data_IF_643350107913
#
_entry.id   IF_643350107913
#
_cell.length_a   1.000
_cell.length_b   1.000
_cell.length_c   1.000
_cell.angle_alpha   90.00
_cell.angle_beta   90.00
_cell.angle_gamma   90.00
#
_symmetry.space_group_name_H-M   'P 1'
#
loop_
_entity.id
_entity.type
_entity.pdbx_description
1 polymer ?
#
# COMPACT_ATOMS: atom_id res chain seq x y z
N UNK A 1 49.96 -5.93 47.40
CA UNK A 1 49.13 -6.42 45.79
C UNK A 1 49.97 -4.57 44.92
N UNK A 2 50.53 -5.25 43.76
CA UNK A 2 51.09 -3.99 43.25
C UNK A 2 49.88 -3.46 41.89
N UNK A 3 50.16 -2.23 42.72
CA UNK A 3 49.23 -1.13 41.77
C UNK A 3 49.81 0.00 40.85
N UNK A 4 50.39 -0.39 39.66
CA UNK A 4 51.70 0.48 39.20
C UNK A 4 50.88 1.21 38.44
N UNK A 5 50.97 2.67 38.91
CA UNK A 5 50.75 4.21 38.37
C UNK A 5 52.31 4.46 37.60
N UNK A 6 52.47 4.57 36.45
CA UNK A 6 53.80 4.73 35.91
C UNK A 6 54.15 6.09 35.84
N UNK A 7 55.12 6.37 37.01
CA UNK A 7 56.38 6.96 36.34
C UNK A 7 57.37 7.35 37.59
N UNK A 8 56.97 7.13 38.46
CA UNK A 8 57.82 6.80 40.10
C UNK A 8 57.23 5.05 40.92
N UNK A 9 58.90 4.74 40.76
CA UNK A 9 58.68 3.45 41.75
C UNK A 9 58.63 3.68 43.13
N UNK A 10 57.26 3.90 43.64
CA UNK A 10 57.35 3.84 44.99
C UNK A 10 56.98 2.67 45.27
N UNK A 11 58.16 1.74 46.53
CA UNK A 11 57.56 0.44 47.23
C UNK A 11 56.62 0.78 48.26
N UNK A 12 55.37 0.37 48.24
CA UNK A 12 54.46 0.71 49.36
C UNK A 12 54.16 -0.83 49.97
N UNK A 13 54.71 -0.37 51.50
CA UNK A 13 54.86 -1.50 52.44
C UNK A 13 53.61 -0.74 53.48
N UNK A 14 53.16 -1.91 53.92
CA UNK A 14 51.62 -1.93 55.02
C UNK A 14 52.25 -2.36 56.54
N UNK A 15 52.40 -1.07 57.02
CA UNK A 15 52.84 -1.77 58.66
C UNK A 15 52.06 -2.29 59.21
N UNK A 16 52.47 -2.93 60.35
CA UNK A 16 51.52 -4.23 61.40
C UNK A 16 50.27 -3.15 62.13
N UNK A 17 50.35 -2.45 62.05
CA UNK A 17 49.01 -1.95 62.51
C UNK A 17 48.24 -1.40 61.39
N UNK A 18 48.55 -1.00 59.85
CA UNK A 18 48.13 -1.08 58.76
C UNK A 18 47.46 -2.28 58.40
N UNK A 19 48.09 -3.08 58.46
CA UNK A 19 47.46 -4.95 57.83
C UNK A 19 46.65 -4.88 59.01
N UNK A 20 46.80 -4.65 60.17
CA UNK A 20 45.26 -4.89 60.91
C UNK A 20 44.41 -3.93 61.07
N UNK A 21 44.39 -2.83 60.64
CA UNK A 21 43.26 -2.09 60.53
C UNK A 21 42.78 -2.90 58.51
N UNK A 22 43.60 -2.86 57.87
CA UNK A 22 42.63 -3.56 56.82
C UNK A 22 42.19 -4.93 56.90
N UNK A 23 42.66 -5.90 57.73
CA UNK A 23 41.82 -6.86 58.35
C UNK A 23 40.79 -6.70 58.71
N UNK A 24 40.55 -5.52 59.45
CA UNK A 24 39.55 -5.39 60.34
C UNK A 24 38.43 -4.45 59.58
N UNK A 25 38.68 -3.83 58.64
CA UNK A 25 37.93 -2.48 57.94
C UNK A 25 38.24 -2.51 56.63
N UNK A 26 39.02 -3.16 55.65
CA UNK A 26 39.59 -3.16 54.47
C UNK A 26 38.12 -3.90 53.60
N UNK A 27 37.48 -4.53 54.19
CA UNK A 27 36.09 -4.96 53.01
C UNK A 27 34.54 -4.15 53.86
N UNK A 28 34.88 -3.30 54.27
CA UNK A 28 33.78 -2.44 55.05
C UNK A 28 33.01 -1.56 53.57
N UNK A 29 33.58 -1.25 52.91
CA UNK A 29 32.82 -0.83 51.02
C UNK A 29 32.37 -1.72 50.46
N UNK A 30 33.04 -3.13 50.68
CA UNK A 30 32.38 -4.25 49.68
C UNK A 30 30.96 -4.18 50.46
N UNK A 31 31.04 -4.54 52.16
CA UNK A 31 29.71 -4.72 52.98
C UNK A 31 28.61 -3.85 52.91
N UNK A 32 29.05 -2.61 52.83
CA UNK A 32 28.22 -1.81 53.03
C UNK A 32 27.51 -1.75 51.23
N UNK A 33 27.98 -1.50 50.01
CA UNK A 33 27.62 -2.14 48.76
C UNK A 33 26.96 -4.03 48.63
N UNK A 34 27.12 -4.21 49.25
CA UNK A 34 26.27 -6.07 49.44
C UNK A 34 25.04 -5.53 50.16
N UNK A 35 24.94 -4.71 51.57
CA UNK A 35 23.96 -4.47 52.29
C UNK A 35 23.12 -3.65 51.47
N UNK A 36 23.56 -2.66 50.74
CA UNK A 36 22.21 -1.73 50.27
C UNK A 36 22.04 -2.49 49.15
N UNK A 37 22.53 -3.32 48.34
CA UNK A 37 22.04 -4.29 47.09
C UNK A 37 20.83 -4.89 47.61
N UNK A 38 21.14 -5.41 48.70
CA UNK A 38 19.97 -6.42 49.79
C UNK A 38 18.49 -5.57 49.87
N UNK A 39 19.08 -4.39 50.79
CA UNK A 39 17.80 -3.48 50.90
C UNK A 39 17.11 -2.71 49.80
N UNK A 40 17.82 -2.43 49.07
CA UNK A 40 17.02 -2.03 47.49
C UNK A 40 16.54 -3.03 47.00
N UNK A 41 16.76 -4.85 46.87
CA UNK A 41 16.10 -5.37 46.01
C UNK A 41 15.21 -5.79 47.21
N UNK A 42 15.53 -5.83 48.26
CA UNK A 42 14.04 -6.06 49.70
C UNK A 42 12.76 -5.19 48.97
N UNK A 43 13.21 -4.10 49.15
CA UNK A 43 12.06 -2.82 49.19
C UNK A 43 11.44 -3.15 47.73
N UNK A 44 12.03 -3.07 46.85
CA UNK A 44 11.86 -3.61 45.23
C UNK A 44 10.56 -4.51 45.20
N UNK A 45 11.08 -5.44 46.07
CA UNK A 45 10.20 -6.74 45.78
C UNK A 45 8.92 -6.13 46.14
N UNK A 46 8.83 -5.47 47.83
CA UNK A 46 7.63 -5.03 48.43
C UNK A 46 6.71 -4.01 47.81
N UNK A 47 7.49 -3.10 46.94
CA UNK A 47 6.46 -2.27 46.31
C UNK A 47 5.99 -3.30 44.93
N UNK A 48 6.91 -3.81 44.22
CA UNK A 48 6.10 -4.63 42.85
C UNK A 48 4.93 -5.66 43.23
N UNK A 49 5.09 -6.19 44.36
CA UNK A 49 4.03 -7.20 44.93
C UNK A 49 2.67 -6.39 45.75
N UNK A 50 2.97 -4.91 45.78
CA UNK A 50 1.90 -4.07 46.05
C UNK A 50 1.07 -3.39 44.79
N UNK A 51 -0.29 -4.24 44.36
CA UNK A 51 -1.43 -4.17 43.99
C UNK A 51 -1.40 -2.27 43.54
N UNK A 52 -1.50 -1.54 44.61
CA UNK A 52 -1.92 -0.17 44.47
C UNK A 52 -1.15 0.28 43.39
N UNK A 53 0.14 0.32 43.50
CA UNK A 53 1.17 0.72 42.16
C UNK A 53 0.98 0.34 40.91
N UNK A 54 0.60 -0.98 40.56
CA UNK A 54 0.63 -1.82 39.51
C UNK A 54 -1.01 -0.65 38.85
N UNK A 55 -2.33 -0.77 39.50
CA UNK A 55 -3.54 -0.09 39.14
C UNK A 55 -2.68 1.02 39.10
N UNK A 56 -2.21 2.20 39.92
CA UNK A 56 -2.20 3.35 39.24
C UNK A 56 -1.38 3.33 38.04
N UNK A 57 -0.18 2.99 37.58
CA UNK A 57 0.42 2.88 36.27
C UNK A 57 -0.36 2.56 35.23
N UNK A 58 -1.20 1.63 35.68
CA UNK A 58 -2.45 0.70 34.58
C UNK A 58 -3.37 1.87 34.15
N UNK A 59 -3.85 3.02 35.18
CA UNK A 59 -4.12 3.78 34.71
C UNK A 59 -4.28 5.08 34.45
N UNK A 60 -2.77 5.53 34.79
CA UNK A 60 -2.18 6.55 34.22
C UNK A 60 -1.63 6.20 32.98
N UNK A 61 -0.85 5.26 32.62
CA UNK A 61 -1.17 4.54 30.99
C UNK A 61 -2.04 4.76 30.14
N UNK A 62 -3.49 4.47 30.35
CA UNK A 62 -5.03 4.38 30.53
C UNK A 62 -5.06 5.83 29.90
N UNK A 63 -4.64 6.60 30.83
CA UNK A 63 -5.24 8.21 30.76
C UNK A 63 -4.35 8.98 29.56
N UNK A 64 -2.92 8.58 29.66
CA UNK A 64 -2.30 8.97 28.64
C UNK A 64 -2.34 8.47 27.22
N UNK A 65 -3.02 7.06 27.11
CA UNK A 65 -3.02 7.19 25.63
C UNK A 65 -4.18 7.40 25.53
N UNK A 66 -5.38 7.94 26.49
CA UNK A 66 -6.77 8.67 26.01
C UNK A 66 -6.62 10.01 25.62
N UNK A 67 -5.64 10.75 26.35
CA UNK A 67 -5.26 11.83 26.13
C UNK A 67 -4.52 12.03 24.81
N UNK A 68 -3.77 11.55 24.63
CA UNK A 68 -2.86 11.11 23.52
C UNK A 68 -3.91 11.36 21.97
N UNK A 69 -4.90 10.40 22.07
CA UNK A 69 -5.42 10.04 20.78
C UNK A 69 -6.57 11.20 20.67
N UNK A 70 -6.98 11.76 21.60
CA UNK A 70 -8.22 13.07 21.74
C UNK A 70 -7.05 13.94 21.27
N UNK A 71 -5.56 14.32 21.51
CA UNK A 71 -4.79 15.51 20.98
C UNK A 71 -4.56 14.94 19.76
N UNK A 72 -4.27 13.77 19.00
CA UNK A 72 -4.50 14.12 17.50
C UNK A 72 -5.78 14.22 17.40
N UNK A 73 -7.36 13.69 17.39
CA UNK A 73 -8.29 13.77 16.77
C UNK A 73 -8.20 15.57 16.28
N UNK A 74 -8.26 16.18 17.45
CA UNK A 74 -8.24 17.97 17.70
C UNK A 74 -6.96 18.52 16.34
N UNK A 75 -5.78 17.86 16.22
CA UNK A 75 -5.24 18.24 15.62
C UNK A 75 -5.30 17.95 14.25
N UNK A 76 -5.91 16.86 14.07
CA UNK A 76 -5.97 16.81 12.41
C UNK A 76 -7.25 16.43 12.14
N UNK A 77 -8.36 16.64 12.87
CA UNK A 77 -9.74 17.26 12.71
C UNK A 77 -10.38 15.61 12.54
N UNK A 78 -9.81 14.44 12.90
CA UNK A 78 -10.63 13.28 12.97
C UNK A 78 -11.88 13.37 13.66
N UNK A 79 -12.82 12.50 12.95
CA UNK A 79 -14.45 12.47 13.58
C UNK A 79 -14.46 11.01 14.67
N UNK A 80 -15.38 11.13 15.28
CA UNK A 80 -15.90 9.95 16.15
C UNK A 80 -16.80 9.30 15.00
N UNK A 81 -16.06 7.71 14.90
CA UNK A 81 -16.73 6.53 14.39
C UNK A 81 -18.56 6.28 14.82
N UNK A 82 -19.32 5.81 14.47
CA UNK A 82 -20.31 5.17 14.96
C UNK A 82 -20.09 3.58 14.54
N UNK A 83 -19.94 3.07 15.76
CA UNK A 83 -19.74 1.61 15.75
C UNK A 83 -20.94 0.75 15.74
N UNK A 84 -21.45 -0.14 14.77
CA UNK A 84 -22.29 -0.81 14.50
C UNK A 84 -22.24 -2.21 14.55
N UNK A 85 -23.15 -3.28 14.70
CA UNK A 85 -23.02 -4.74 14.79
C UNK A 85 -23.55 -4.96 13.32
N UNK A 86 -24.20 -4.28 12.67
CA UNK A 86 -24.56 -4.89 11.07
C UNK A 86 -23.33 -4.73 10.45
N UNK A 87 -23.46 -5.36 9.19
CA UNK A 87 -22.22 -5.82 8.19
C UNK A 87 -21.94 -4.95 7.07
N UNK A 88 -22.21 -3.29 8.21
CA UNK A 88 -21.56 -2.35 7.11
C UNK A 88 -20.74 -1.60 6.84
N UNK A 89 -20.14 -0.96 6.15
CA UNK A 89 -18.98 -0.16 6.03
C UNK A 89 -19.05 1.29 5.06
N UNK A 90 -19.53 2.20 5.85
CA UNK A 90 -19.62 4.28 5.16
C UNK A 90 -18.55 4.47 5.72
N UNK A 91 -17.94 5.49 4.68
CA UNK A 91 -16.52 6.34 5.31
C UNK A 91 -17.18 7.02 4.00
N UNK A 92 -17.40 8.68 4.44
CA UNK A 92 -17.79 9.82 4.18
C UNK A 92 -16.27 10.15 3.69
N UNK A 93 -15.78 10.77 2.90
CA UNK A 93 -14.45 12.05 2.62
C UNK A 93 -13.81 11.52 3.58
N UNK A 94 -13.53 10.20 3.59
CA UNK A 94 -12.42 9.38 3.80
C UNK A 94 -10.79 10.17 3.34
N UNK A 95 -9.70 9.78 4.49
CA UNK A 95 -8.28 10.86 4.62
C UNK A 95 -7.42 9.29 4.73
N UNK A 96 -6.53 9.08 4.21
CA UNK A 96 -5.30 8.56 4.23
C UNK A 96 -4.48 9.06 5.63
N UNK A 97 -4.49 8.91 7.13
CA UNK A 97 -3.49 9.93 7.49
C UNK A 97 -2.39 9.98 7.61
N UNK A 98 -1.46 9.54 6.83
CA UNK A 98 -0.15 9.38 6.68
C UNK A 98 0.24 9.98 5.31
N UNK A 99 -0.52 9.78 4.35
CA UNK A 99 -0.10 10.34 3.30
C UNK A 99 -1.28 11.83 3.06
N UNK A 100 -1.73 12.36 3.78
CA UNK A 100 -2.23 13.51 3.53
C UNK A 100 -1.39 14.50 4.46
N UNK A 101 -0.13 13.70 5.03
CA UNK A 101 0.82 14.92 5.73
C UNK A 101 1.64 14.88 4.88
N UNK A 102 1.86 14.09 3.83
CA UNK A 102 3.05 14.31 2.85
C UNK A 102 2.87 15.06 1.44
N UNK A 103 1.39 15.58 1.80
CA UNK A 103 0.67 16.49 0.49
C UNK A 103 0.45 17.71 0.87
N UNK A 104 0.58 18.82 0.37
CA UNK A 104 0.64 20.31 1.53
C UNK A 104 -0.92 20.49 0.96
N UNK A 105 -1.89 20.03 1.35
CA UNK A 105 -3.70 20.39 1.86
C UNK A 105 -4.15 20.15 0.53
N UNK A 106 -3.51 19.02 -0.33
CA UNK A 106 -4.05 18.97 -1.59
C UNK A 106 -4.71 17.40 -1.80
N UNK A 107 -4.78 16.92 -0.75
CA UNK A 107 -4.90 15.27 -0.39
C UNK A 107 -6.40 15.06 -0.67
N UNK A 108 -7.21 14.57 -1.97
CA UNK A 108 -8.28 14.06 -2.09
C UNK A 108 -8.68 13.16 -1.60
N UNK A 109 -9.98 13.25 -0.49
CA UNK A 109 -10.36 12.31 0.26
C UNK A 109 -11.78 11.31 -0.61
N UNK A 110 -11.90 10.38 -0.31
CA UNK A 110 -13.05 9.45 -0.84
C UNK A 110 -13.73 8.80 0.00
N UNK A 111 -14.84 8.09 -0.47
CA UNK A 111 -16.41 7.71 0.09
C UNK A 111 -15.65 6.31 -0.18
N UNK A 112 -16.28 5.13 0.43
CA UNK A 112 -15.98 3.95 0.89
C UNK A 112 -17.63 3.14 1.43
N UNK A 113 -18.24 2.21 0.22
CA UNK A 113 -19.44 1.97 0.79
C UNK A 113 -19.70 0.48 0.31
N UNK A 114 -19.88 -0.47 1.50
CA UNK A 114 -19.92 -1.60 1.20
C UNK A 114 -21.06 -2.18 2.44
N UNK A 115 -22.55 -2.70 1.91
CA UNK A 115 -23.47 -2.90 2.49
C UNK A 115 -23.36 -4.58 2.79
N UNK A 116 -24.71 -4.68 3.63
CA UNK A 116 -24.53 -6.51 4.04
C UNK A 116 -25.43 -7.00 2.65
N UNK A 117 -26.15 -6.70 1.81
CA UNK A 117 -26.80 -7.78 0.56
C UNK A 117 -25.74 -7.59 -0.48
N UNK A 118 -25.33 -6.44 -0.85
CA UNK A 118 -24.83 -5.90 -1.89
C UNK A 118 -23.36 -4.98 -1.82
N UNK A 119 -22.88 -4.55 -2.71
CA UNK A 119 -21.82 -4.21 -2.84
C UNK A 119 -20.21 -4.19 -2.16
N UNK A 120 -20.20 -5.78 -2.01
CA UNK A 120 -19.24 -6.73 -1.19
C UNK A 120 -17.51 -6.41 -2.11
N UNK A 121 -17.45 -6.29 -2.76
CA UNK A 121 -16.44 -6.66 -3.73
C UNK A 121 -16.21 -5.84 -4.45
N UNK A 122 -15.28 -4.59 -4.59
CA UNK A 122 -15.00 -3.57 -5.12
C UNK A 122 -14.02 -3.73 -6.40
N UNK A 123 -13.60 -4.00 -7.41
CA UNK A 123 -12.54 -3.91 -8.59
C UNK A 123 -11.68 -2.88 -8.77
N UNK A 124 -11.13 -2.41 -8.62
CA UNK A 124 -10.29 -1.13 -8.92
C UNK A 124 -9.73 -0.64 -9.79
N UNK A 125 -9.57 -0.65 -10.90
CA UNK A 125 -8.67 -0.05 -12.19
C UNK A 125 -8.23 1.25 -12.19
N UNK A 126 -7.23 1.82 -12.87
CA UNK A 126 -7.12 2.88 -13.22
C UNK A 126 -5.64 2.68 -13.67
N UNK A 127 -4.49 3.79 -14.21
CA UNK A 127 -3.55 3.76 -14.38
C UNK A 127 -2.54 3.63 -13.01
N UNK A 128 -1.36 3.49 -13.10
CA UNK A 128 -0.48 3.97 -11.90
C UNK A 128 -0.32 5.39 -11.58
N UNK A 129 0.25 5.61 -9.78
CA UNK A 129 0.52 6.37 -9.57
C UNK A 129 -1.18 7.32 -9.46
N UNK A 130 -2.29 6.58 -9.79
CA UNK A 130 -4.22 6.81 -9.75
C UNK A 130 -4.24 6.90 -8.24
N UNK A 131 -3.35 6.35 -7.37
CA UNK A 131 -4.05 6.45 -5.81
C UNK A 131 -4.47 4.92 -5.46
N UNK A 132 -4.65 3.96 -6.38
CA UNK A 132 -5.46 2.99 -6.16
C UNK A 132 -5.65 2.31 -4.64
N UNK A 133 -3.79 1.67 -4.32
CA UNK A 133 -2.75 1.35 -3.13
C UNK A 133 -3.09 2.51 -1.67
N UNK A 134 -3.56 3.44 -2.20
CA UNK A 134 -3.66 4.55 -1.45
C UNK A 134 -5.13 4.55 -1.00
N UNK A 135 -6.00 4.32 -1.66
CA UNK A 135 -7.53 4.27 -1.32
C UNK A 135 -7.63 3.01 -0.60
N UNK A 136 -6.76 1.56 -1.17
CA UNK A 136 -7.08 0.69 -0.20
C UNK A 136 -6.60 0.28 1.02
N UNK A 137 -5.68 1.25 1.14
CA UNK A 137 -4.65 1.24 2.50
C UNK A 137 -5.72 2.57 3.16
N UNK A 138 -6.49 3.29 2.88
CA UNK A 138 -6.76 4.03 3.66
C UNK A 138 -8.34 4.15 4.32
N UNK A 139 -8.96 2.46 3.36
CA UNK A 139 -10.17 1.96 4.13
C UNK A 139 -9.84 1.23 5.25
N UNK A 140 -8.66 0.61 5.03
CA UNK A 140 -8.15 -0.39 6.23
C UNK A 140 -7.96 0.45 7.24
N UNK A 141 -7.11 1.05 7.21
CA UNK A 141 -6.22 2.08 8.46
C UNK A 141 -7.52 2.97 9.16
N UNK A 142 -8.42 3.61 8.61
CA UNK A 142 -9.83 4.22 9.04
C UNK A 142 -10.97 2.92 10.00
N UNK A 143 -10.84 1.85 9.41
CA UNK A 143 -11.28 0.35 10.22
C UNK A 143 -10.56 0.56 11.58
N UNK A 144 -8.94 -0.18 11.23
CA UNK A 144 -8.04 -0.15 12.30
C UNK A 144 -8.39 0.88 13.08
N UNK A 145 -8.34 2.22 12.87
CA UNK A 145 -8.28 3.39 13.83
C UNK A 145 -9.54 3.33 14.62
N UNK A 146 -10.84 3.43 14.03
CA UNK A 146 -12.43 2.82 14.76
C UNK A 146 -11.83 1.66 15.80
N UNK A 147 -11.48 0.46 15.22
CA UNK A 147 -11.13 -0.61 16.90
C UNK A 147 -10.53 -0.59 17.45
N UNK A 148 -9.15 0.04 17.00
CA UNK A 148 -8.67 0.81 18.29
C UNK A 148 -9.04 1.48 19.36
N UNK A 149 -10.15 2.25 19.09
CA UNK A 149 -11.19 3.01 19.90
C UNK A 149 -10.71 4.39 19.75
N UNK A 150 -9.96 4.83 18.51
CA UNK A 150 -9.57 6.47 17.89
C UNK A 150 -10.85 7.11 17.01
N UNK A 151 -10.60 8.20 17.18
CA UNK A 151 -11.40 9.09 15.95
C UNK A 151 -10.81 8.83 14.67
N UNK A 152 -11.12 8.84 13.48
CA UNK A 152 -11.13 8.51 11.98
C UNK A 152 -11.00 9.48 11.44
N UNK A 153 -9.69 9.40 10.05
CA UNK A 153 -10.05 10.87 9.50
C UNK A 153 -11.04 10.65 8.29
N UNK A 154 -12.34 10.68 8.67
CA UNK A 154 -13.02 11.30 7.32
C UNK A 154 -14.10 12.32 8.34
N UNK A 155 -15.37 12.52 7.20
CA UNK A 155 -15.96 13.63 7.53
C UNK A 155 -17.09 12.41 8.17
N UNK A 156 -17.75 11.39 7.87
CA UNK A 156 -18.65 10.57 8.46
C UNK A 156 -18.11 9.20 8.32
N UNK A 157 -17.97 8.26 9.69
CA UNK A 157 -18.09 6.75 9.18
C UNK A 157 -19.07 6.44 10.47
N UNK A 158 -19.46 4.80 9.51
CA UNK A 158 -20.15 4.12 10.02
C UNK A 158 -19.73 3.07 9.96
N UNK A 159 -19.43 2.10 11.08
CA UNK A 159 -18.35 1.14 10.97
C UNK A 159 -18.99 -0.23 11.43
N UNK A 160 -19.47 -1.23 10.80
CA UNK A 160 -20.10 -2.97 11.67
C UNK A 160 -18.38 -3.22 11.72
N UNK A 161 -18.83 -4.06 12.74
CA UNK A 161 -17.90 -4.83 13.49
C UNK A 161 -16.56 -5.73 12.60
N UNK A 162 -15.49 -5.58 12.49
CA UNK A 162 -14.57 -6.33 11.38
C UNK A 162 -13.86 -6.73 12.15
N UNK A 163 -13.58 -8.53 11.98
CA UNK A 163 -12.92 -9.45 12.91
C UNK A 163 -11.36 -9.32 12.29
N UNK A 164 -11.31 -9.26 11.14
CA UNK A 164 -9.80 -9.93 10.48
C UNK A 164 -9.49 -8.32 9.47
N UNK A 165 -8.46 -7.84 9.00
CA UNK A 165 -8.22 -7.28 7.96
C UNK A 165 -6.81 -7.96 7.30
N UNK A 166 -7.12 -8.28 5.92
CA UNK A 166 -6.29 -9.56 5.62
C UNK A 166 -5.88 -8.95 4.42
N UNK A 167 -4.43 -8.69 3.60
CA UNK A 167 -4.02 -7.59 3.25
C UNK A 167 -2.97 -8.80 2.15
N UNK A 168 -3.01 -8.84 0.65
CA UNK A 168 -2.00 -8.94 -0.21
C UNK A 168 -1.16 -7.69 -0.98
N UNK A 169 -0.20 -7.32 -0.18
CA UNK A 169 0.74 -6.11 -0.62
C UNK A 169 2.16 -6.33 -0.85
N UNK A 170 2.79 -5.68 -2.04
CA UNK A 170 4.45 -6.21 -1.64
C UNK A 170 5.28 -6.40 -0.81
N UNK A 171 5.32 -6.85 0.27
CA UNK A 171 6.31 -6.26 1.21
C UNK A 171 7.59 -6.62 0.94
N UNK A 172 8.61 -5.48 1.00
CA UNK A 172 10.04 -5.19 1.16
C UNK A 172 10.77 -6.78 1.54
N UNK A 173 10.23 -7.62 2.32
CA UNK A 173 11.00 -8.86 2.71
C UNK A 173 10.51 -10.29 1.86
N UNK A 174 10.37 -9.72 0.56
CA UNK A 174 10.43 -11.39 -0.25
C UNK A 174 11.15 -11.13 -0.59
N UNK A 175 12.70 -10.80 -1.23
CA UNK A 175 13.80 -10.65 -1.26
C UNK A 175 14.59 -11.98 -0.61
N UNK A 176 14.25 -12.25 0.66
CA UNK A 176 14.94 -13.26 2.25
C UNK A 176 14.25 -14.42 1.88
N UNK A 177 13.29 -14.81 1.50
CA UNK A 177 13.10 -16.24 1.24
C UNK A 177 13.22 -16.53 -0.06
N UNK A 178 13.76 -17.92 -0.21
CA UNK A 178 14.04 -18.60 -1.37
C UNK A 178 12.50 -18.97 -2.70
N UNK A 179 11.77 -18.56 -2.20
CA UNK A 179 10.49 -18.80 -2.72
C UNK A 179 10.04 -17.57 -4.00
N UNK A 180 9.44 -17.81 -4.72
CA UNK A 180 9.43 -16.68 -5.98
C UNK A 180 7.94 -15.96 -5.37
N UNK A 181 7.98 -14.85 -5.75
CA UNK A 181 7.19 -13.40 -5.43
C UNK A 181 6.14 -14.02 -5.55
N UNK A 182 5.47 -14.82 -6.73
CA UNK A 182 4.61 -15.28 -7.09
C UNK A 182 3.57 -16.58 -6.04
N UNK A 183 4.46 -17.26 -5.87
CA UNK A 183 4.01 -18.04 -4.84
C UNK A 183 4.30 -17.29 -3.21
N UNK A 184 4.81 -16.46 -3.11
CA UNK A 184 4.27 -16.14 -1.75
C UNK A 184 3.37 -15.20 -1.63
N UNK A 185 2.91 -14.62 -2.71
CA UNK A 185 1.64 -13.83 -3.00
C UNK A 185 0.20 -14.61 -3.08
N UNK A 186 0.52 -15.73 -3.93
CA UNK A 186 -0.82 -16.71 -3.97
C UNK A 186 -0.83 -17.60 -2.33
N UNK A 187 0.05 -17.75 -1.55
CA UNK A 187 0.16 -17.95 0.04
C UNK A 187 -0.40 -17.40 0.79
N UNK A 188 -0.18 -15.56 0.70
CA UNK A 188 -1.13 -14.64 1.55
C UNK A 188 -2.90 -14.78 0.82
N UNK A 189 -2.52 -14.63 -0.69
CA UNK A 189 -4.25 -15.20 -1.17
C UNK A 189 -4.88 -16.17 -0.64
N UNK A 190 -4.59 -17.57 -0.76
CA UNK A 190 -5.32 -18.65 -0.18
C UNK A 190 -5.08 -18.97 1.02
N UNK A 191 -4.24 -18.13 2.15
CA UNK A 191 -4.49 -17.84 3.56
C UNK A 191 -5.98 -16.96 3.75
N UNK A 192 -6.34 -15.85 3.06
CA UNK A 192 -7.44 -15.29 2.73
C UNK A 192 -8.52 -16.24 2.35
N UNK A 193 -8.28 -16.78 1.29
CA UNK A 193 -9.42 -17.67 0.88
C UNK A 193 -10.16 -18.51 1.99
N UNK A 194 -9.23 -19.07 2.45
CA UNK A 194 -9.43 -20.16 3.61
C UNK A 194 -9.98 -19.63 4.85
N UNK A 195 -9.57 -18.05 5.20
CA UNK A 195 -9.91 -17.89 6.61
C UNK A 195 -10.87 -16.64 6.90
N UNK A 196 -11.28 -16.01 5.68
CA UNK A 196 -11.92 -14.98 5.52
C UNK A 196 -13.68 -15.29 5.57
N UNK A 197 -14.31 -14.25 6.77
CA UNK A 197 -15.41 -14.48 6.79
C UNK A 197 -15.71 -13.48 6.74
N UNK A 198 -17.32 -13.34 6.79
CA UNK A 198 -18.53 -12.24 6.42
C UNK A 198 -18.26 -11.04 6.98
N UNK A 199 -17.52 -10.82 7.61
CA UNK A 199 -17.13 -9.86 8.55
C UNK A 199 -15.47 -9.25 8.41
N UNK A 200 -15.24 -10.10 7.35
CA UNK A 200 -13.71 -9.74 7.14
C UNK A 200 -13.69 -8.57 5.90
N UNK A 201 -12.24 -7.72 5.75
CA UNK A 201 -11.75 -7.25 4.70
C UNK A 201 -10.67 -7.76 4.51
N UNK A 202 -10.39 -7.98 2.90
CA UNK A 202 -9.30 -8.17 2.38
C UNK A 202 -9.43 -6.91 1.35
N UNK A 203 -8.11 -6.76 1.31
CA UNK A 203 -6.96 -6.05 0.38
C UNK A 203 -6.27 -6.67 -0.55
N UNK A 204 -6.66 -6.38 -1.77
CA UNK A 204 -5.60 -7.20 -2.87
C UNK A 204 -4.88 -6.21 -3.62
N UNK A 205 -3.72 -6.03 -3.78
CA UNK A 205 -3.26 -5.24 -4.39
C UNK A 205 -2.50 -5.45 -5.00
N UNK A 206 -2.24 -5.51 -6.83
CA UNK A 206 -1.79 -5.93 -7.78
C UNK A 206 -1.32 -7.29 -8.08
N UNK A 207 -2.60 -8.10 -7.45
CA UNK A 207 -2.36 -9.64 -7.83
C UNK A 207 -1.85 -10.02 -8.80
N UNK A 208 -1.23 -11.35 -9.12
CA UNK A 208 -1.15 -11.97 -10.80
C UNK A 208 0.00 -11.33 -11.44
N UNK A 209 0.81 -10.10 -11.24
CA UNK A 209 2.26 -9.63 -11.57
C UNK A 209 3.32 -10.66 -12.02
N UNK A 210 3.81 -11.34 -10.77
CA UNK A 210 4.35 -12.34 -11.39
C UNK A 210 4.51 -13.41 -12.15
N UNK A 211 3.48 -13.60 -12.64
CA UNK A 211 3.15 -14.43 -13.53
C UNK A 211 2.65 -14.46 -14.85
N UNK A 212 2.73 -15.35 -15.80
CA UNK A 212 2.26 -15.04 -17.37
C UNK A 212 0.56 -14.23 -17.12
N UNK A 213 0.57 -12.80 -18.29
CA UNK A 213 -0.57 -12.22 -17.83
C UNK A 213 -1.27 -12.81 -18.05
N UNK A 214 -1.62 -14.00 -18.64
CA UNK A 214 -3.31 -14.61 -18.85
C UNK A 214 -3.57 -15.23 -17.60
N UNK A 215 -2.62 -16.00 -16.93
CA UNK A 215 -2.46 -16.96 -15.99
C UNK A 215 -3.13 -15.90 -14.68
N UNK A 216 -2.11 -15.04 -14.27
CA UNK A 216 -2.33 -14.15 -13.30
C UNK A 216 -4.03 -12.84 -13.51
N UNK A 217 -4.59 -12.97 -14.68
CA UNK A 217 -5.82 -12.67 -15.00
C UNK A 217 -6.76 -13.60 -14.75
N UNK A 218 -6.58 -15.16 -15.14
CA UNK A 218 -8.00 -15.93 -14.43
C UNK A 218 -7.63 -16.69 -13.10
N UNK A 219 -6.05 -16.54 -12.90
CA UNK A 219 -6.25 -16.50 -11.28
C UNK A 219 -7.20 -15.69 -10.23
N UNK A 220 -6.73 -14.09 -10.80
CA UNK A 220 -7.16 -12.92 -9.68
C UNK A 220 -8.78 -12.77 -9.75
N UNK A 221 -9.37 -12.97 -11.44
CA UNK A 221 -10.71 -12.70 -11.40
C UNK A 221 -11.61 -14.37 -11.04
N UNK A 222 -11.07 -15.94 -10.98
CA UNK A 222 -11.66 -16.91 -10.58
C UNK A 222 -11.76 -16.25 -8.93
N UNK A 223 -10.65 -15.90 -8.54
CA UNK A 223 -10.58 -15.64 -6.85
C UNK A 223 -11.87 -14.71 -6.64
N UNK A 224 -11.78 -14.09 -7.03
CA UNK A 224 -13.24 -13.07 -6.72
C UNK A 224 -14.99 -13.44 -7.00
N UNK A 225 -14.50 -14.07 -8.06
CA UNK A 225 -15.69 -14.97 -8.37
C UNK A 225 -16.09 -16.25 -7.43
N UNK A 226 -15.19 -16.71 -7.07
CA UNK A 226 -15.51 -18.11 -6.09
C UNK A 226 -15.85 -17.04 -4.52
N UNK A 227 -15.27 -15.77 -4.53
CA UNK A 227 -15.93 -14.69 -3.49
C UNK A 227 -16.99 -14.51 -3.35
N UNK A 228 -17.47 -13.66 -4.52
CA UNK A 228 -18.69 -13.13 -5.18
C UNK A 228 -19.93 -14.28 -4.88
N UNK A 229 -19.48 -15.57 -5.27
CA UNK A 229 -20.22 -16.64 -4.97
C UNK A 229 -21.13 -16.89 -3.82
N UNK A 230 -19.84 -16.47 -2.62
CA UNK A 230 -20.78 -16.92 -1.15
C UNK A 230 -21.88 -16.28 -0.67
N UNK A 231 -22.60 -16.76 -0.34
CA UNK A 231 -24.01 -15.89 0.25
C UNK A 231 -23.67 -15.15 0.77
N UNK A 232 -22.42 -15.10 2.02
CA UNK A 232 -22.18 -13.71 2.43
C UNK A 232 -20.33 -13.14 2.45
N UNK A 233 -20.60 -12.69 0.93
CA UNK A 233 -19.15 -12.14 1.19
C UNK A 233 -18.34 -11.56 2.28
N UNK A 234 -16.91 -11.84 2.54
CA UNK A 234 -16.15 -10.39 2.72
C UNK A 234 -15.89 -9.26 2.33
N UNK A 235 -15.34 -8.25 2.94
CA UNK A 235 -15.37 -6.89 1.92
C UNK A 235 -13.86 -7.02 1.29
N UNK A 236 -14.33 -6.83 -0.03
CA UNK A 236 -12.68 -6.95 -0.57
C UNK A 236 -12.99 -5.71 -1.41
N UNK A 237 -11.61 -4.94 -1.41
CA UNK A 237 -10.95 -4.42 -2.21
C UNK A 237 -9.35 -4.89 -3.02
N UNK A 238 -10.04 -5.25 -3.96
CA UNK A 238 -9.08 -5.39 -5.48
C UNK A 238 -8.67 -4.23 -6.57
N UNK A 239 -7.73 -3.78 -6.03
CA UNK A 239 -6.85 -2.97 -6.93
C UNK A 239 -6.06 -3.67 -8.14
N UNK A 240 -6.33 -3.71 -9.33
CA UNK A 240 -5.79 -4.28 -10.39
C UNK A 240 -5.24 -2.99 -12.23
N UNK A 241 -4.70 -3.78 -12.71
CA UNK A 241 -4.36 -3.31 -13.83
C UNK A 241 -4.71 -4.33 -15.28
N UNK A 242 -5.06 -5.31 -14.86
CA UNK A 242 -6.17 -5.75 -15.50
C UNK A 242 -7.23 -5.11 -16.38
N UNK A 243 -7.10 -4.66 -17.84
CA UNK A 243 -8.27 -4.61 -18.57
C UNK A 243 -9.74 -5.66 -17.99
N UNK A 244 -10.54 -4.53 -17.75
CA UNK A 244 -11.38 -5.44 -17.10
C UNK A 244 -12.51 -5.63 -18.33
N UNK A 245 -12.22 -5.45 -19.48
CA UNK A 245 -13.25 -5.36 -20.46
C UNK A 245 -13.57 -7.06 -20.97
N UNK A 246 -12.81 -7.36 -20.66
CA UNK A 246 -12.68 -9.30 -21.41
C UNK A 246 -13.15 -9.77 -20.12
N UNK A 247 -13.04 -9.61 -18.76
CA UNK A 247 -13.70 -10.04 -17.84
C UNK A 247 -15.27 -9.47 -16.96
N UNK A 248 -15.71 -8.33 -18.02
CA UNK A 248 -16.89 -7.93 -17.77
C UNK A 248 -17.74 -8.92 -18.54
N UNK A 249 -17.15 -9.31 -19.71
CA UNK A 249 -18.14 -10.20 -21.12
C UNK A 249 -18.00 -11.80 -19.76
N UNK A 250 -17.55 -12.00 -19.00
CA UNK A 250 -17.49 -13.26 -18.37
C UNK A 250 -17.68 -13.71 -16.60
N UNK A 251 -17.85 -12.08 -16.41
CA UNK A 251 -18.14 -11.81 -14.64
C UNK A 251 -19.04 -12.12 -14.20
N UNK A 252 -19.32 -13.38 -13.14
CA UNK A 252 -20.43 -13.41 -12.57
C UNK A 252 -21.72 -12.56 -12.61
N UNK A 253 -23.04 -12.28 -13.06
CA UNK A 253 -23.97 -11.49 -12.66
C UNK A 253 -23.81 -11.44 -11.03
N UNK A 254 -23.09 -10.44 -10.33
CA UNK A 254 -23.30 -10.75 -8.40
C UNK A 254 -24.06 -9.47 -8.11
N UNK A 255 -24.89 -9.28 -7.35
CA UNK A 255 -25.03 -7.43 -6.65
C UNK A 255 -23.95 -7.29 -5.85
N UNK A 256 -22.97 -8.02 -5.09
CA UNK A 256 -21.76 -7.97 -4.30
C UNK A 256 -20.89 -7.41 -5.32
N UNK A 257 -20.59 -7.54 -6.61
CA UNK A 257 -19.34 -7.34 -7.66
C UNK A 257 -19.60 -5.55 -8.35
N UNK A 258 -18.59 -4.56 -7.65
CA UNK A 258 -19.15 -3.74 -8.27
C UNK A 258 -17.62 -3.06 -9.17
N UNK A 259 -17.43 -2.44 -9.95
CA UNK A 259 -16.23 -1.72 -10.43
C UNK A 259 -16.21 -0.42 -10.24
N UNK A 260 -15.27 -0.67 -9.84
CA UNK A 260 -14.67 1.12 -9.42
C UNK A 260 -13.76 1.82 -10.62
N UNK A 261 -13.16 3.08 -10.93
CA UNK A 261 -12.13 3.63 -11.38
C UNK A 261 -11.86 4.28 -11.08
N UNK A 262 -10.10 4.89 -10.92
CA UNK A 262 -9.51 6.18 -10.41
C UNK A 262 -9.60 7.12 -11.60
N UNK A 263 -10.34 8.22 -10.93
CA UNK A 263 -10.54 9.32 -12.55
C UNK A 263 -9.37 10.02 -13.27
N UNK A 264 -9.53 10.10 -14.30
CA UNK A 264 -8.07 10.56 -14.66
C UNK A 264 -8.52 11.32 -15.98
N UNK A 265 -7.75 12.77 -16.25
CA UNK A 265 -8.37 13.34 -17.54
C UNK A 265 -7.54 13.67 -18.61
N UNK A 266 -7.75 13.48 -19.91
CA UNK A 266 -6.61 13.48 -20.49
C UNK A 266 -6.68 14.55 -21.33
N UNK A 267 -5.70 15.50 -21.31
CA UNK A 267 -6.15 17.27 -21.92
C UNK A 267 -5.23 16.72 -23.38
N UNK A 268 -6.55 16.58 -24.41
CA UNK A 268 -6.46 17.07 -25.71
C UNK A 268 -6.48 18.36 -26.58
N UNK A 269 -5.12 19.00 -26.30
CA UNK A 269 -5.17 20.40 -26.94
C UNK A 269 -5.53 19.91 -28.45
N UNK A 270 -6.90 20.36 -28.75
CA UNK A 270 -8.02 20.66 -29.88
C UNK A 270 -7.19 21.43 -30.86
N UNK A 271 -6.49 21.13 -31.74
CA UNK A 271 -5.93 22.15 -32.46
C UNK A 271 -7.34 22.73 -33.23
N UNK A 272 -7.30 23.86 -33.52
CA UNK A 272 -7.98 24.69 -34.15
C UNK A 272 -7.84 24.37 -35.70
N UNK A 273 -9.41 24.20 -35.85
CA UNK A 273 -9.44 24.20 -37.92
C UNK A 273 -8.33 24.84 -38.90
N UNK A 274 -7.64 24.78 -39.27
CA UNK A 274 -6.72 24.99 -40.20
C UNK A 274 -7.94 26.05 -41.29
N UNK A 275 -7.85 26.85 -41.53
CA UNK A 275 -8.39 27.53 -42.79
C UNK A 275 -7.65 26.84 -44.12
N UNK A 276 -8.42 26.74 -45.18
CA UNK A 276 -7.93 25.55 -46.25
C UNK A 276 -6.74 26.22 -47.37
N UNK A 277 -5.76 25.68 -46.57
CA UNK A 277 -4.57 26.26 -47.74
C UNK A 277 -2.98 25.94 -47.04
N UNK A 278 -2.93 26.00 -45.60
CA UNK A 278 -1.78 25.50 -45.25
C UNK A 278 -1.29 24.39 -44.94
N UNK A 279 0.32 24.64 -45.46
CA UNK A 279 1.05 23.12 -45.26
C UNK A 279 1.00 22.44 -43.72
N UNK A 280 0.59 21.11 -44.03
CA UNK A 280 -0.07 20.46 -42.57
C UNK A 280 1.57 20.47 -41.23
N UNK A 281 1.49 21.39 -40.69
CA UNK A 281 2.67 21.68 -39.54
C UNK A 281 1.35 20.83 -38.74
N UNK A 282 1.86 19.41 -38.41
CA UNK A 282 1.37 18.62 -37.26
C UNK A 282 2.49 19.37 -35.67
N UNK A 283 0.89 20.49 -35.34
CA UNK A 283 1.96 20.83 -33.96
C UNK A 283 1.50 19.83 -32.99
N UNK A 284 2.58 19.52 -32.08
CA UNK A 284 2.85 18.95 -31.00
C UNK A 284 1.57 19.17 -30.15
N UNK A 285 1.39 17.72 -30.28
CA UNK A 285 0.02 18.04 -29.30
C UNK A 285 0.35 16.97 -27.81
N UNK A 286 0.68 17.72 -27.07
CA UNK A 286 1.25 17.51 -25.81
C UNK A 286 0.19 17.05 -24.93
N UNK A 287 -0.46 15.96 -25.31
CA UNK A 287 -1.05 15.04 -24.16
C UNK A 287 -0.77 14.96 -22.73
N UNK A 288 -1.13 15.80 -21.80
CA UNK A 288 -0.87 16.11 -20.44
C UNK A 288 -2.09 14.78 -19.32
N UNK A 289 -1.83 13.69 -19.07
CA UNK A 289 -2.57 13.02 -18.36
C UNK A 289 -2.11 13.72 -16.64
N UNK A 290 -4.01 14.02 -16.17
CA UNK A 290 -3.88 14.54 -14.98
C UNK A 290 -4.75 13.58 -14.18
N UNK A 291 -4.26 13.36 -12.67
CA UNK A 291 -5.25 12.06 -12.28
C UNK A 291 -5.34 13.46 -10.91
N UNK A 292 -6.71 12.57 -10.86
CA UNK A 292 -8.21 13.26 -10.02
C UNK A 292 -7.86 12.95 -8.61
N UNK A 293 -7.38 11.72 -8.56
CA UNK A 293 -7.22 11.19 -6.90
C UNK A 293 -8.88 10.44 -6.63
N UNK A 294 -9.69 10.74 -7.45
CA UNK A 294 -11.13 10.47 -6.90
C UNK A 294 -11.49 9.05 -7.85
N UNK A 295 -12.19 8.20 -6.73
CA UNK A 295 -12.68 7.16 -6.92
C UNK A 295 -14.29 7.11 -7.35
N UNK A 296 -14.12 6.85 -8.77
CA UNK A 296 -15.55 6.97 -9.63
C UNK A 296 -16.24 5.35 -10.03
N UNK A 297 -17.54 5.51 -10.20
CA UNK A 297 -18.06 4.17 -10.11
C UNK A 297 -17.46 3.97 -11.92
N UNK A 298 -17.81 2.92 -12.30
CA UNK A 298 -17.56 1.96 -13.70
C UNK A 298 -16.08 1.72 -13.86
N UNK A 299 -15.06 1.14 -15.15
CA UNK A 299 -14.29 0.68 -15.64
C UNK A 299 -13.67 1.67 -16.45
N UNK A 300 -12.00 1.66 -15.74
CA UNK A 300 -11.09 2.21 -16.90
C UNK A 300 -10.44 1.37 -18.23
N UNK A 301 -11.19 2.14 -19.37
CA UNK A 301 -10.35 0.91 -20.66
C UNK A 301 -9.13 1.51 -21.18
N UNK A 302 -8.23 3.11 -20.73
CA UNK A 302 -7.00 2.48 -20.90
C UNK A 302 -5.44 2.48 -20.04
N UNK A 303 -5.02 1.79 -20.76
CA UNK A 303 -3.67 1.76 -19.76
C UNK A 303 -2.36 2.81 -20.65
N UNK A 304 -2.34 3.85 -19.82
CA UNK A 304 -1.89 4.95 -19.87
C UNK A 304 -0.83 4.83 -19.52
N UNK A 305 0.33 3.56 -19.37
CA UNK A 305 1.57 3.64 -19.22
C UNK A 305 2.29 3.98 -20.01
N UNK A 306 2.04 4.31 -21.71
CA UNK A 306 2.77 4.92 -22.36
C UNK A 306 2.97 6.24 -22.42
N UNK A 307 1.34 6.43 -21.91
CA UNK A 307 1.69 8.46 -21.90
C UNK A 307 2.35 8.37 -20.60
N UNK A 308 2.50 7.86 -20.12
CA UNK A 308 2.90 8.03 -18.28
C UNK A 308 4.87 8.22 -18.72
N UNK A 309 5.45 7.50 -19.62
CA UNK A 309 6.23 6.84 -20.09
C UNK A 309 7.23 8.34 -20.81
N UNK A 310 6.18 9.26 -21.53
CA UNK A 310 6.21 10.35 -22.33
C UNK A 310 6.31 11.23 -20.93
N UNK A 311 5.57 12.02 -20.05
CA UNK A 311 5.69 12.01 -19.36
C UNK A 311 6.87 12.43 -18.53
N UNK A 312 7.67 10.94 -18.09
CA UNK A 312 8.75 10.87 -17.87
C UNK A 312 9.68 11.15 -18.50
N UNK A 313 10.04 11.71 -19.98
CA UNK A 313 10.98 12.43 -20.65
C UNK A 313 11.14 11.30 -21.78
N UNK A 314 10.77 10.34 -21.92
CA UNK A 314 10.74 9.53 -23.06
C UNK A 314 10.73 9.72 -24.42
N UNK A 315 11.76 9.66 -25.38
CA UNK A 315 11.71 10.08 -26.56
C UNK A 315 10.96 9.83 -27.34
N UNK A 316 10.09 10.67 -28.08
CA UNK A 316 9.18 10.76 -28.92
C UNK A 316 8.74 10.09 -30.20
N UNK A 317 10.00 9.34 -30.69
CA UNK A 317 10.66 7.74 -31.71
C UNK A 317 9.95 6.79 -30.71
N UNK A 318 10.59 6.62 -29.87
CA UNK A 318 10.30 5.59 -28.94
C UNK A 318 8.88 5.73 -28.61
N UNK A 319 8.40 6.39 -28.06
CA UNK A 319 6.54 6.69 -27.86
C UNK A 319 6.12 6.49 -28.66
N UNK A 320 6.10 6.95 -30.14
CA UNK A 320 5.37 6.48 -30.87
C UNK A 320 5.34 5.13 -31.56
N UNK A 321 7.14 4.44 -31.78
CA UNK A 321 6.94 3.12 -31.84
C UNK A 321 6.33 2.28 -30.72
N UNK A 322 6.28 2.52 -29.50
CA UNK A 322 5.47 1.89 -28.34
C UNK A 322 4.25 2.21 -29.02
N UNK A 323 3.19 2.63 -29.56
CA UNK A 323 1.90 3.25 -29.31
C UNK A 323 2.02 2.10 -30.80
N UNK A 324 2.26 2.72 -31.68
CA UNK A 324 2.42 1.39 -32.62
C UNK A 324 2.10 -0.04 -32.79
N UNK A 325 3.39 -0.85 -31.57
CA UNK A 325 3.75 -1.57 -31.12
C UNK A 325 2.22 -2.18 -30.31
N UNK A 326 1.78 -1.13 -29.24
CA UNK A 326 0.22 -1.55 -28.33
C UNK A 326 -0.59 -1.69 -29.80
N UNK A 327 -0.96 -0.76 -30.77
CA UNK A 327 -1.95 -0.56 -31.67
C UNK A 327 -2.08 -2.24 -32.49
N UNK A 328 -1.05 -2.33 -32.83
CA UNK A 328 -0.60 -4.04 -33.69
C UNK A 328 -1.31 -4.96 -32.85
N UNK A 329 -1.07 -5.18 -31.56
CA UNK A 329 -1.40 -6.20 -30.46
C UNK A 329 -2.97 -5.92 -29.82
N UNK A 330 -3.22 -4.49 -30.15
CA UNK A 330 -4.72 -4.83 -29.68
C UNK A 330 -5.85 -4.98 -31.00
N UNK A 331 -5.16 -5.19 -31.92
CA UNK A 331 -5.94 -5.35 -33.44
C UNK A 331 -5.25 -7.30 -33.72
N UNK A 332 -4.28 -7.29 -33.22
CA UNK A 332 -4.25 -9.11 -34.16
C UNK A 332 -3.51 -9.74 -32.57
N UNK A 333 -4.70 -10.26 -32.33
CA UNK A 333 -4.71 -11.18 -31.07
C UNK A 333 -3.74 -12.00 -31.10
N UNK A 334 -2.41 -12.25 -31.62
CA UNK A 334 -1.56 -13.19 -31.95
C UNK A 334 -0.21 -13.13 -31.58
N UNK A 335 0.96 -13.46 -31.95
CA UNK A 335 2.12 -13.14 -31.36
C UNK A 335 3.03 -12.48 -32.50
N UNK A 336 3.90 -11.28 -32.07
CA UNK A 336 4.21 -10.67 -33.00
C UNK A 336 5.44 -11.12 -34.21
N UNK A 337 5.52 -12.63 -33.74
CA UNK A 337 5.96 -13.63 -35.00
C UNK A 337 4.33 -14.06 -36.11
N UNK A 338 4.00 -14.09 -36.02
CA UNK A 338 2.93 -14.25 -37.47
C UNK A 338 2.72 -12.90 -38.05
N UNK A 339 3.54 -11.90 -38.26
CA UNK A 339 3.52 -11.00 -39.38
C UNK A 339 4.68 -11.22 -40.77
N UNK A 340 4.68 -12.94 -40.93
CA UNK A 340 4.98 -13.20 -41.86
C UNK A 340 4.17 -13.63 -42.80
N UNK A 341 2.67 -13.79 -42.57
CA UNK A 341 1.55 -14.06 -43.30
C UNK A 341 0.79 -12.93 -43.90
N UNK A 342 0.65 -11.99 -43.51
CA UNK A 342 -0.38 -11.34 -43.99
C UNK A 342 0.50 -10.61 -44.88
N UNK A 343 0.74 -10.66 -46.38
CA UNK A 343 1.30 -9.75 -47.26
C UNK A 343 -0.01 -10.02 -48.46
N UNK A 344 -0.78 -9.51 -48.42
CA UNK A 344 -1.25 -8.88 -49.97
C UNK A 344 -2.11 -7.60 -50.18
N UNK A 345 -1.33 -6.98 -50.04
CA UNK A 345 -2.08 -5.22 -50.36
C UNK A 345 -1.47 -3.81 -49.77
N UNK A 346 -0.62 -4.19 -48.27
CA UNK A 346 -0.49 -3.19 -48.05
C UNK A 346 1.28 -2.58 -47.62
N UNK A 347 2.01 -3.91 -48.43
CA UNK A 347 3.34 -3.57 -48.53
C UNK A 347 3.96 -2.21 -49.66
N UNK A 348 3.15 -2.01 -50.73
CA UNK A 348 4.03 -0.91 -51.28
C UNK A 348 4.18 0.31 -51.02
N UNK A 349 3.36 1.01 -49.96
CA UNK A 349 3.58 1.86 -49.48
C UNK A 349 4.40 2.29 -48.08
N UNK A 350 4.72 1.14 -47.56
CA UNK A 350 5.68 1.05 -46.75
C UNK A 350 7.28 0.53 -47.11
N UNK A 351 7.36 -0.15 -48.29
CA UNK A 351 8.69 -0.19 -49.41
C UNK A 351 9.55 1.00 -49.42
N UNK A 352 8.41 2.26 -50.07
CA UNK A 352 8.86 3.42 -50.13
C UNK A 352 9.72 4.35 -49.09
N UNK A 353 9.02 4.36 -47.59
CA UNK A 353 10.18 4.03 -46.75
C UNK A 353 11.11 3.88 -46.09
N UNK A 354 11.43 2.50 -46.25
CA UNK A 354 12.16 1.77 -45.90
C UNK A 354 13.67 2.28 -46.72
N UNK A 355 12.98 1.99 -48.21
CA UNK A 355 14.52 2.26 -49.09
C UNK A 355 15.12 3.42 -48.61
N UNK A 356 15.14 4.77 -48.23
CA UNK A 356 15.31 5.76 -47.76
C UNK A 356 16.30 5.76 -46.54
N UNK A 357 16.09 4.70 -45.31
CA UNK A 357 16.94 4.35 -44.58
C UNK A 357 17.86 3.56 -44.32
N UNK A 358 18.05 2.99 -45.53
CA UNK A 358 19.37 1.82 -45.74
C UNK A 358 20.21 2.71 -46.34
N UNK A 359 20.08 3.62 -46.93
CA UNK A 359 21.27 4.73 -47.92
C UNK A 359 22.03 5.64 -47.17
N UNK A 360 21.74 5.93 -45.74
CA UNK A 360 22.53 6.81 -45.52
C UNK A 360 23.77 6.05 -44.89
N UNK A 361 24.76 6.05 -45.38
CA UNK A 361 26.44 5.54 -44.93
C UNK A 361 26.35 6.07 -43.76
N UNK A 362 27.46 5.26 -42.88
CA UNK A 362 28.15 5.34 -42.14
C UNK A 362 28.31 6.75 -41.04
#
# INVERSE_FOLDING_TARGET
>A
AFVSDFRKEFFLYKSKSTARLDETFGNLHMKIQDLETAILSQFTFEILQDKLWQELVERTAKLDVLLSLASVAKAHGLQRPRMVNDNVLLIKNGRHILNERTVNGSFIPNDSTFLEDSDRIHVITGPNFSGKTVYAKQVALIVYMAHVGSFVPADEALIGICDKIMTRMDSIDASSSGQSSFMMDLTQVLNSVRNATSRSIILLDEFGRGTDSSDGFGLFFSILSAFAQRPYPPRIIACTHFSCTTFLQHAPKSSHLSFKKMECFIERKTAKTPEAGAELHVERSDSKVIYLYRLVEGISDNSLGIFCARLAGLADSIWQRSFEILTLRSNCGGRLEDLKGVADGTQDKIHHKLSRFLNLDL
#
